data_IF_279015877548
#
_entry.id   IF_279015877548
#
_cell.length_a   1.000
_cell.length_b   1.000
_cell.length_c   1.000
_cell.angle_alpha   90.00
_cell.angle_beta   90.00
_cell.angle_gamma   90.00
#
_symmetry.space_group_name_H-M   'P 1'
#
loop_
_entity.id
_entity.type
_entity.pdbx_description
1 polymer ?
#
# COMPACT_ATOMS: atom_id res chain seq x y z
N UNK A 1 59.29 35.68 -30.90
CA UNK A 1 58.89 34.18 -32.12
C UNK A 1 58.93 33.42 -33.15
N UNK A 2 59.83 32.71 -33.39
CA UNK A 2 59.89 32.32 -34.35
C UNK A 2 59.13 31.41 -35.68
N UNK A 3 58.31 32.02 -36.42
CA UNK A 3 57.56 31.16 -37.30
C UNK A 3 58.17 29.84 -37.77
N UNK A 4 57.33 28.60 -37.72
CA UNK A 4 57.63 27.22 -37.93
C UNK A 4 56.60 27.29 -39.34
N UNK A 5 57.47 25.98 -40.51
CA UNK A 5 57.37 25.94 -41.63
C UNK A 5 57.04 24.35 -41.51
N UNK A 6 55.91 24.27 -41.55
CA UNK A 6 54.96 22.37 -41.95
C UNK A 6 55.59 22.18 -43.38
N UNK A 7 56.30 21.20 -44.09
CA UNK A 7 56.01 21.22 -44.60
C UNK A 7 56.42 19.01 -45.25
N UNK A 8 55.59 18.90 -46.59
CA UNK A 8 56.14 17.29 -46.02
C UNK A 8 57.10 16.32 -47.34
N UNK A 9 57.78 16.15 -46.75
CA UNK A 9 59.04 15.35 -47.60
C UNK A 9 58.27 14.50 -49.17
N UNK A 10 58.52 15.18 -50.59
CA UNK A 10 58.25 14.44 -51.67
C UNK A 10 58.28 12.75 -51.96
N UNK A 11 59.67 12.39 -51.21
CA UNK A 11 60.17 11.13 -51.28
C UNK A 11 59.76 10.09 -50.45
N UNK A 12 59.15 10.85 -49.20
CA UNK A 12 58.82 9.96 -48.21
C UNK A 12 58.19 9.74 -47.20
N UNK A 13 57.66 11.06 -47.81
CA UNK A 13 55.83 11.67 -46.97
C UNK A 13 56.50 11.92 -45.71
N UNK A 14 57.52 11.77 -44.94
CA UNK A 14 57.28 12.86 -43.53
C UNK A 14 57.41 14.44 -43.48
N UNK A 15 56.28 14.53 -42.24
CA UNK A 15 56.32 15.81 -42.34
C UNK A 15 57.64 16.56 -41.69
N UNK A 16 57.94 17.82 -41.49
CA UNK A 16 59.45 17.84 -40.84
C UNK A 16 58.80 19.69 -40.55
N UNK A 17 59.04 20.11 -39.51
CA UNK A 17 58.81 21.61 -39.11
C UNK A 17 59.75 21.65 -39.21
N UNK A 18 60.48 22.84 -40.07
CA UNK A 18 61.56 23.87 -40.43
C UNK A 18 61.84 25.42 -39.58
N UNK A 19 62.40 25.92 -39.55
CA UNK A 19 62.23 27.49 -38.96
C UNK A 19 62.02 28.20 -40.59
N UNK A 20 61.25 29.31 -40.37
CA UNK A 20 61.14 30.04 -41.61
C UNK A 20 62.54 30.43 -41.91
N UNK A 21 63.37 30.76 -41.18
CA UNK A 21 64.62 31.43 -41.50
C UNK A 21 65.30 30.59 -42.48
N UNK A 22 64.83 29.09 -42.98
CA UNK A 22 65.74 28.20 -43.84
C UNK A 22 64.70 27.88 -45.22
N UNK A 23 63.42 29.36 -45.06
CA UNK A 23 63.17 28.81 -46.88
C UNK A 23 63.51 29.28 -47.29
N UNK A 24 62.98 28.09 -49.00
CA UNK A 24 64.17 28.21 -50.22
C UNK A 24 65.26 27.50 -50.27
N UNK A 25 66.09 26.86 -48.74
CA UNK A 25 67.24 26.27 -48.73
C UNK A 25 67.12 24.88 -48.81
N UNK A 26 68.13 24.24 -49.80
CA UNK A 26 67.98 23.00 -50.03
C UNK A 26 69.12 21.91 -49.06
N UNK A 27 68.39 21.40 -48.65
CA UNK A 27 69.16 19.99 -47.27
C UNK A 27 68.29 18.82 -47.38
N UNK A 28 69.55 17.95 -46.63
CA UNK A 28 69.09 16.25 -46.53
C UNK A 28 67.71 16.22 -46.00
N UNK A 29 66.50 15.11 -46.54
CA UNK A 29 65.34 15.23 -45.65
C UNK A 29 66.09 14.30 -44.05
N UNK A 30 65.42 14.61 -43.06
CA UNK A 30 65.93 13.87 -41.58
C UNK A 30 65.30 12.61 -42.12
N UNK A 31 64.48 12.10 -42.74
CA UNK A 31 63.75 10.81 -43.20
C UNK A 31 64.64 9.80 -43.95
N UNK A 32 64.95 10.34 -45.25
CA UNK A 32 65.66 9.80 -46.53
C UNK A 32 67.06 9.88 -46.90
N UNK A 33 67.19 11.19 -46.58
CA UNK A 33 68.82 11.63 -46.72
C UNK A 33 68.79 12.66 -48.33
N UNK A 34 67.64 12.48 -49.22
CA UNK A 34 67.49 12.93 -50.27
C UNK A 34 67.22 14.54 -50.05
N UNK A 35 67.76 15.11 -50.87
CA UNK A 35 67.89 16.46 -50.92
C UNK A 35 66.32 17.18 -51.17
N UNK A 36 65.99 17.92 -50.37
CA UNK A 36 64.52 18.32 -50.29
C UNK A 36 64.85 20.04 -50.25
N UNK A 37 63.83 20.67 -50.86
CA UNK A 37 64.01 22.01 -50.80
C UNK A 37 63.06 22.63 -49.83
N UNK A 38 63.09 23.34 -49.16
CA UNK A 38 62.18 23.99 -48.16
C UNK A 38 61.53 24.99 -48.87
N UNK A 39 59.96 24.87 -49.01
CA UNK A 39 59.05 26.09 -49.90
C UNK A 39 59.07 27.15 -49.22
N UNK A 40 59.20 28.33 -49.30
CA UNK A 40 58.89 29.86 -49.35
C UNK A 40 58.14 29.40 -49.01
N UNK A 41 57.55 30.32 -47.78
CA UNK A 41 56.58 31.16 -46.79
C UNK A 41 55.68 31.80 -47.82
N UNK A 42 54.76 31.33 -48.80
CA UNK A 42 54.10 31.61 -49.67
C UNK A 42 52.89 31.43 -48.77
N UNK A 43 52.14 32.59 -48.08
CA UNK A 43 50.89 32.72 -47.72
C UNK A 43 50.17 31.42 -47.22
N UNK A 44 50.57 30.72 -45.93
CA UNK A 44 49.51 30.03 -45.64
C UNK A 44 48.44 30.16 -45.51
N UNK A 45 47.35 30.00 -46.66
CA UNK A 45 46.11 30.26 -46.80
C UNK A 45 45.64 29.87 -45.08
N UNK A 46 44.92 30.84 -44.12
CA UNK A 46 44.88 30.17 -43.06
C UNK A 46 43.15 30.27 -43.17
N UNK A 47 42.44 29.76 -44.19
CA UNK A 47 41.19 29.30 -44.35
C UNK A 47 41.41 28.07 -42.87
N UNK A 48 41.43 28.75 -41.70
CA UNK A 48 40.40 27.65 -40.50
C UNK A 48 39.49 27.79 -40.59
N UNK A 49 38.79 26.85 -41.08
CA UNK A 49 37.28 27.46 -40.24
C UNK A 49 36.91 27.76 -39.18
N UNK A 50 36.99 28.78 -39.31
CA UNK A 50 36.40 29.27 -37.56
C UNK A 50 34.90 29.24 -37.56
N UNK A 51 34.88 27.96 -37.40
CA UNK A 51 33.94 26.78 -36.53
C UNK A 51 33.45 28.04 -35.68
N UNK A 52 32.41 29.56 -35.70
CA UNK A 52 31.72 30.10 -34.99
C UNK A 52 31.34 29.46 -33.68
N UNK A 53 31.72 28.59 -32.69
CA UNK A 53 30.81 28.09 -31.84
C UNK A 53 29.59 28.72 -31.09
N UNK A 54 28.42 28.49 -31.42
CA UNK A 54 27.46 29.81 -31.03
C UNK A 54 27.47 29.19 -29.12
N UNK A 55 27.97 30.39 -29.01
CA UNK A 55 28.55 30.15 -27.04
C UNK A 55 26.73 30.79 -26.45
N UNK A 56 25.39 30.90 -27.28
CA UNK A 56 24.50 30.60 -26.82
C UNK A 56 24.22 29.94 -26.00
N UNK A 57 24.65 29.95 -24.70
CA UNK A 57 23.65 28.51 -23.58
C UNK A 57 21.93 29.38 -23.70
N UNK A 58 21.72 28.21 -24.89
CA UNK A 58 20.12 28.45 -24.55
C UNK A 58 19.47 27.95 -23.22
N UNK A 59 18.95 28.95 -22.55
CA UNK A 59 18.48 28.87 -21.54
C UNK A 59 17.19 28.50 -22.31
N UNK A 60 16.81 26.99 -21.28
CA UNK A 60 15.51 26.34 -21.27
C UNK A 60 14.35 27.55 -20.80
N UNK A 61 13.16 27.54 -21.98
CA UNK A 61 12.73 28.57 -20.77
C UNK A 61 12.05 28.08 -19.91
N UNK A 62 11.60 28.79 -19.31
CA UNK A 62 11.12 29.46 -18.03
C UNK A 62 9.87 28.22 -17.40
N UNK A 63 9.21 28.36 -18.55
CA UNK A 63 8.05 27.51 -18.72
C UNK A 63 8.13 25.85 -19.56
N UNK A 64 9.30 25.56 -19.99
CA UNK A 64 9.45 24.21 -19.89
C UNK A 64 9.97 23.68 -18.61
N UNK A 65 10.98 24.32 -17.57
CA UNK A 65 11.02 24.08 -16.19
C UNK A 65 9.86 23.68 -15.81
N UNK A 66 9.28 25.01 -15.54
CA UNK A 66 7.77 24.65 -14.63
C UNK A 66 6.99 23.41 -15.32
N UNK A 67 6.81 22.94 -16.44
CA UNK A 67 6.07 21.52 -16.99
C UNK A 67 6.95 20.45 -16.72
N UNK A 68 8.66 20.42 -16.90
CA UNK A 68 9.04 19.25 -16.30
C UNK A 68 8.88 19.03 -15.15
N UNK A 69 8.39 19.93 -13.98
CA UNK A 69 8.81 20.29 -12.74
C UNK A 69 7.06 19.93 -12.51
N UNK A 70 6.06 19.87 -12.96
CA UNK A 70 4.51 19.44 -13.08
C UNK A 70 4.38 17.98 -13.80
N UNK A 71 5.19 17.91 -14.53
CA UNK A 71 5.08 16.58 -15.02
C UNK A 71 5.68 15.03 -13.97
N UNK A 72 6.82 15.62 -13.33
CA UNK A 72 7.31 14.93 -12.34
C UNK A 72 6.64 14.91 -10.76
N UNK A 73 5.91 15.87 -10.98
CA UNK A 73 5.35 15.85 -9.52
C UNK A 73 3.75 15.13 -10.14
N UNK A 74 3.15 15.27 -10.79
CA UNK A 74 2.10 14.34 -11.74
C UNK A 74 2.02 13.15 -11.85
N UNK A 75 3.63 12.30 -12.42
CA UNK A 75 3.75 10.92 -12.21
C UNK A 75 4.07 10.60 -11.10
N UNK A 76 5.09 11.14 -9.88
CA UNK A 76 5.62 10.42 -8.63
C UNK A 76 3.83 10.59 -7.93
N UNK A 77 3.18 11.50 -8.04
CA UNK A 77 1.80 11.48 -6.99
C UNK A 77 0.85 10.33 -7.74
N UNK A 78 1.12 10.27 -9.18
CA UNK A 78 0.29 9.19 -10.08
C UNK A 78 0.96 7.24 -9.11
N UNK A 79 2.60 7.52 -9.67
CA UNK A 79 2.87 5.93 -9.23
C UNK A 79 2.93 5.57 -7.70
N UNK A 80 2.86 7.13 -6.48
CA UNK A 80 2.55 6.74 -5.04
C UNK A 80 1.07 6.56 -5.00
N UNK A 81 0.00 7.07 -5.74
CA UNK A 81 -0.97 6.22 -5.63
C UNK A 81 -1.63 4.62 -5.89
N UNK A 82 -0.66 4.56 -7.20
CA UNK A 82 -0.83 2.97 -7.73
C UNK A 82 -0.48 2.38 -6.81
N UNK A 83 0.80 2.63 -6.02
CA UNK A 83 1.30 1.34 -5.10
C UNK A 83 0.88 1.50 -3.29
N UNK A 84 0.28 2.80 -3.17
CA UNK A 84 -0.45 2.99 -2.02
C UNK A 84 -1.74 2.00 -1.61
N UNK A 85 -2.58 2.26 -2.78
CA UNK A 85 -3.83 2.15 -2.85
C UNK A 85 -4.08 0.26 -2.92
N UNK A 86 -2.97 -0.67 -3.28
CA UNK A 86 -3.11 -2.01 -2.84
C UNK A 86 -2.87 -2.24 -1.32
N UNK A 87 -1.91 -1.60 -0.56
CA UNK A 87 -1.24 -1.33 0.71
C UNK A 87 -2.51 -0.92 0.99
N UNK A 88 -3.30 0.33 1.10
CA UNK A 88 -4.60 0.14 2.10
C UNK A 88 -5.58 -0.46 2.20
N UNK A 89 -5.58 -1.27 0.96
CA UNK A 89 -6.83 -2.41 0.77
C UNK A 89 -6.47 -3.47 1.37
N UNK A 90 -4.73 -3.98 1.18
CA UNK A 90 -4.40 -4.97 2.35
C UNK A 90 -4.47 -4.90 4.01
N UNK A 91 -4.35 -3.43 4.05
CA UNK A 91 -4.15 -3.06 5.21
C UNK A 91 -5.32 -2.97 5.86
N UNK A 92 -6.87 -2.44 5.13
CA UNK A 92 -8.35 -2.91 5.48
C UNK A 92 -8.66 -3.92 5.55
N UNK A 93 -8.36 -5.33 5.13
CA UNK A 93 -8.48 -6.64 4.61
C UNK A 93 -8.34 -6.80 6.46
N UNK A 94 -6.90 -6.59 6.83
CA UNK A 94 -6.08 -7.20 7.78
C UNK A 94 -6.94 -6.83 9.23
N UNK A 95 -7.36 -5.42 8.59
CA UNK A 95 -8.15 -4.53 10.14
C UNK A 95 -9.29 -5.03 10.20
N UNK A 96 -10.06 -5.76 9.08
CA UNK A 96 -11.64 -6.00 9.43
C UNK A 96 -11.35 -7.78 10.06
N UNK A 97 -9.98 -8.34 9.77
CA UNK A 97 -9.89 -9.88 10.10
C UNK A 97 -9.81 -9.63 11.45
N UNK A 98 -8.59 -8.55 12.15
CA UNK A 98 -8.81 -8.59 13.50
C UNK A 98 -9.99 -7.77 14.13
N UNK A 99 -10.89 -6.92 13.86
CA UNK A 99 -12.07 -6.53 14.54
C UNK A 99 -12.85 -7.91 14.43
N UNK A 100 -12.89 -9.04 13.57
CA UNK A 100 -13.83 -10.16 13.54
C UNK A 100 -13.66 -11.24 15.24
N UNK A 101 -11.89 -11.19 15.14
CA UNK A 101 -11.23 -11.63 15.81
C UNK A 101 -11.21 -11.18 17.18
N UNK A 102 -11.46 -9.62 17.53
CA UNK A 102 -11.51 -9.02 18.85
C UNK A 102 -12.91 -9.26 18.86
N UNK A 103 -14.38 -9.21 18.04
CA UNK A 103 -15.79 -9.44 18.16
C UNK A 103 -15.62 -10.72 19.17
N UNK A 104 -15.21 -12.22 18.48
CA UNK A 104 -15.21 -13.28 18.99
C UNK A 104 -14.85 -13.55 20.50
N UNK A 105 -13.12 -12.65 20.97
CA UNK A 105 -12.94 -12.11 22.09
C UNK A 105 -13.99 -11.79 23.04
N UNK A 106 -14.85 -10.44 22.37
CA UNK A 106 -15.89 -9.73 23.34
C UNK A 106 -16.66 -10.96 23.87
N UNK A 107 -17.20 -11.47 23.02
CA UNK A 107 -18.41 -12.49 23.15
C UNK A 107 -18.28 -13.89 24.14
N UNK A 108 -16.85 -14.00 23.91
CA UNK A 108 -16.51 -15.27 24.95
C UNK A 108 -16.15 -14.72 26.35
N UNK A 109 -15.68 -13.58 26.35
CA UNK A 109 -15.49 -12.65 27.80
C UNK A 109 -17.00 -12.20 28.25
N UNK A 110 -18.08 -12.13 27.56
CA UNK A 110 -19.66 -11.95 27.69
C UNK A 110 -20.14 -13.20 28.24
N UNK A 111 -19.87 -14.37 27.69
CA UNK A 111 -20.11 -15.49 28.29
C UNK A 111 -19.53 -16.05 29.27
N UNK A 112 -18.21 -15.58 29.66
CA UNK A 112 -17.98 -15.96 31.18
C UNK A 112 -18.48 -14.81 31.65
N UNK A 113 -18.20 -13.82 31.52
CA UNK A 113 -19.40 -13.14 32.31
C UNK A 113 -20.46 -13.21 33.36
N UNK A 114 -21.24 -14.35 31.67
CA UNK A 114 -22.83 -14.36 32.35
C UNK A 114 -22.51 -16.47 33.61
N UNK A 115 -21.33 -16.47 32.90
CA UNK A 115 -21.25 -17.90 33.62
C UNK A 115 -21.06 -17.17 35.37
N UNK A 116 -20.49 -16.30 35.38
CA UNK A 116 -19.62 -16.16 36.80
C UNK A 116 -20.72 -15.76 37.43
N UNK A 117 -21.73 -14.91 36.93
CA UNK A 117 -23.10 -14.27 37.50
C UNK A 117 -24.16 -15.35 37.98
N UNK A 118 -24.27 -16.52 36.96
CA UNK A 118 -25.45 -17.11 36.87
C UNK A 118 -24.79 -18.87 37.33
N UNK A 119 -23.69 -19.02 37.74
CA UNK A 119 -23.20 -20.20 37.53
C UNK A 119 -23.44 -21.16 36.79
N UNK A 120 -24.04 -20.95 35.30
CA UNK A 120 -23.80 -21.43 34.22
C UNK A 120 -23.81 -20.84 32.77
N UNK A 121 -23.59 -21.35 31.94
CA UNK A 121 -23.58 -20.95 30.41
C UNK A 121 -25.04 -20.69 29.93
N UNK A 122 -25.02 -19.51 29.05
CA UNK A 122 -26.64 -19.16 28.91
C UNK A 122 -27.10 -20.15 27.76
N UNK A 123 -28.34 -20.85 28.12
CA UNK A 123 -29.19 -21.86 27.28
C UNK A 123 -29.25 -21.09 25.85
N UNK A 124 -29.36 -22.04 24.28
CA UNK A 124 -28.81 -21.61 23.00
C UNK A 124 -30.39 -20.77 23.20
N UNK A 125 -31.56 -20.88 23.86
CA UNK A 125 -32.48 -19.62 23.71
C UNK A 125 -33.06 -20.24 25.12
N UNK A 126 -34.54 -19.22 25.84
CA UNK A 126 -35.24 -19.11 26.88
C UNK A 126 -36.43 -19.55 26.54
N UNK A 127 -37.24 -20.35 27.23
CA UNK A 127 -38.70 -20.78 26.96
C UNK A 127 -39.88 -19.97 27.89
N UNK A 128 -40.99 -19.62 27.44
CA UNK A 128 -42.13 -19.73 28.21
C UNK A 128 -42.86 -20.92 29.16
N UNK A 129 -43.87 -20.46 29.85
CA UNK A 129 -44.47 -21.36 30.40
C UNK A 129 -44.78 -22.45 29.70
N UNK A 130 -44.98 -22.58 28.32
CA UNK A 130 -45.78 -23.18 27.13
C UNK A 130 -44.63 -23.77 26.47
N UNK A 131 -43.24 -23.93 27.09
CA UNK A 131 -42.19 -23.86 26.12
C UNK A 131 -41.88 -23.93 24.68
N UNK A 132 -42.49 -22.43 24.63
CA UNK A 132 -42.27 -21.65 23.39
C UNK A 132 -40.86 -20.82 23.34
N UNK A 133 -40.24 -21.19 22.60
CA UNK A 133 -38.51 -20.21 22.37
C UNK A 133 -38.99 -18.97 22.40
N UNK A 134 -38.18 -18.39 23.50
CA UNK A 134 -38.30 -16.55 23.26
C UNK A 134 -37.11 -15.88 22.69
N UNK A 135 -36.03 -15.66 24.00
CA UNK A 135 -35.14 -14.97 23.52
C UNK A 135 -33.47 -15.74 23.59
N UNK A 136 -33.03 -15.58 22.44
CA UNK A 136 -31.87 -16.38 21.81
C UNK A 136 -30.73 -15.79 23.27
N UNK A 137 -29.48 -16.63 23.38
CA UNK A 137 -28.39 -16.43 24.31
C UNK A 137 -27.76 -15.15 24.01
N UNK A 138 -28.09 -14.92 22.63
CA UNK A 138 -27.44 -13.56 22.28
C UNK A 138 -27.83 -12.36 22.96
N UNK A 139 -29.09 -12.54 23.36
CA UNK A 139 -29.92 -11.73 24.23
C UNK A 139 -29.62 -11.53 25.61
N UNK A 140 -29.45 -12.62 25.87
CA UNK A 140 -28.65 -12.71 27.71
C UNK A 140 -27.66 -12.19 27.97
N UNK A 141 -26.51 -12.13 27.12
CA UNK A 141 -24.95 -11.82 27.10
C UNK A 141 -24.80 -10.33 26.88
N UNK A 142 -26.03 -9.44 26.53
CA UNK A 142 -26.26 -8.15 26.09
C UNK A 142 -25.55 -7.37 27.10
N UNK A 143 -25.85 -7.30 28.39
CA UNK A 143 -25.63 -6.38 29.79
C UNK A 143 -23.97 -6.52 29.58
N UNK A 144 -23.32 -7.83 29.13
CA UNK A 144 -21.93 -7.68 28.90
C UNK A 144 -20.67 -7.50 28.08
N UNK A 145 -21.98 -7.48 27.01
CA UNK A 145 -20.66 -7.05 25.94
C UNK A 145 -20.67 -5.37 25.68
N UNK A 146 -21.01 -4.71 26.29
CA UNK A 146 -20.85 -3.21 26.90
C UNK A 146 -21.89 -1.98 27.08
N UNK A 147 -21.82 -0.58 27.22
CA UNK A 147 -22.56 -0.14 27.37
C UNK A 147 -24.10 0.14 26.71
N UNK A 148 -23.21 0.10 25.46
CA UNK A 148 -24.52 0.40 24.56
C UNK A 148 -25.62 -0.91 24.46
N UNK A 149 -24.69 -2.04 24.08
CA UNK A 149 -25.42 -3.30 24.42
C UNK A 149 -26.24 -3.32 25.37
N UNK A 150 -25.56 -3.38 26.83
CA UNK A 150 -26.32 -2.85 27.95
C UNK A 150 -27.79 -2.36 28.12
N UNK A 151 -27.70 -1.07 27.49
CA UNK A 151 -28.71 -0.38 27.24
C UNK A 151 -30.22 -0.41 25.99
N UNK A 152 -29.39 -1.72 24.81
CA UNK A 152 -30.50 -2.35 24.90
C UNK A 152 -31.30 -3.21 25.37
N UNK A 153 -30.66 -4.38 26.02
CA UNK A 153 -31.23 -5.37 26.91
C UNK A 153 -32.49 -4.33 27.72
N UNK A 154 -31.75 -3.56 28.64
CA UNK A 154 -32.68 -2.56 29.54
C UNK A 154 -34.28 -2.50 28.60
N UNK A 155 -34.35 -2.30 27.20
CA UNK A 155 -35.13 -1.50 26.30
C UNK A 155 -36.12 -2.93 26.10
N UNK A 156 -35.61 -4.20 26.27
CA UNK A 156 -36.13 -4.89 25.62
C UNK A 156 -36.74 -6.07 27.01
N UNK A 157 -38.34 -6.05 26.29
CA UNK A 157 -39.44 -6.64 26.92
C UNK A 157 -38.82 -8.27 27.20
N UNK A 158 -38.79 -8.77 28.01
CA UNK A 158 -37.79 -10.08 28.27
C UNK A 158 -39.40 -11.10 28.89
N UNK A 159 -40.04 -10.06 29.15
CA UNK A 159 -41.42 -11.46 29.16
C UNK A 159 -42.56 -11.35 27.94
N UNK A 160 -42.33 -10.91 26.94
CA UNK A 160 -43.23 -11.54 25.53
C UNK A 160 -41.68 -11.52 24.64
N UNK A 161 -42.48 -12.33 23.53
CA UNK A 161 -41.60 -13.08 22.66
C UNK A 161 -40.45 -11.96 21.82
N UNK A 162 -39.64 -12.52 21.28
CA UNK A 162 -38.60 -11.92 20.45
C UNK A 162 -38.88 -11.12 19.13
N UNK A 163 -40.22 -11.32 18.41
CA UNK A 163 -40.88 -11.05 17.47
C UNK A 163 -42.43 -10.53 17.87
N UNK A 164 -42.80 -10.07 19.24
CA UNK A 164 -43.38 -9.31 19.33
C UNK A 164 -43.74 -7.81 19.13
N UNK A 165 -44.64 -7.16 18.98
CA UNK A 165 -44.84 -5.85 18.72
C UNK A 165 -43.70 -4.45 19.38
N UNK A 166 -43.59 -5.34 20.77
CA UNK A 166 -42.62 -4.78 21.54
C UNK A 166 -41.26 -4.52 20.98
N UNK A 167 -40.66 -6.12 20.46
CA UNK A 167 -39.21 -5.77 20.77
C UNK A 167 -39.06 -6.36 19.27
N UNK A 168 -39.59 -6.51 18.39
CA UNK A 168 -39.62 -6.28 16.61
C UNK A 168 -38.93 -4.85 16.09
N UNK A 169 -39.40 -3.49 16.66
CA UNK A 169 -39.15 -2.15 16.61
C UNK A 169 -37.53 -2.05 16.93
N UNK A 170 -36.60 -3.47 17.45
CA UNK A 170 -35.45 -3.63 17.93
C UNK A 170 -34.33 -3.96 17.16
N UNK A 171 -35.48 -5.15 16.08
CA UNK A 171 -34.48 -6.27 14.99
C UNK A 171 -33.33 -5.35 14.18
N UNK A 172 -33.61 -3.84 13.81
CA UNK A 172 -32.40 -3.23 13.30
C UNK A 172 -31.29 -2.61 14.24
N UNK A 173 -31.67 -3.14 15.99
CA UNK A 173 -30.37 -2.40 16.45
C UNK A 173 -29.52 -3.87 16.80
N UNK A 174 -28.70 -3.99 15.73
CA UNK A 174 -27.66 -5.11 16.25
C UNK A 174 -26.34 -4.90 16.52
N UNK A 175 -25.84 -5.20 18.04
CA UNK A 175 -24.47 -4.63 18.40
C UNK A 175 -23.58 -5.05 17.29
N UNK A 176 -22.32 -4.37 17.66
CA UNK A 176 -21.08 -4.40 16.53
C UNK A 176 -20.20 -6.03 16.97
N UNK A 177 -20.31 -6.23 17.83
CA UNK A 177 -20.08 -7.30 18.73
C UNK A 177 -19.98 -8.51 17.79
N UNK A 178 -21.79 -8.44 17.29
CA UNK A 178 -21.95 -9.91 16.00
C UNK A 178 -21.89 -9.29 14.93
N UNK A 179 -21.44 -8.59 14.71
CA UNK A 179 -21.30 -8.53 13.03
C UNK A 179 -19.70 -8.59 12.77
N UNK A 180 -18.95 -9.56 11.72
CA UNK A 180 -17.61 -9.41 11.47
C UNK A 180 -17.58 -8.68 10.25
N UNK A 181 -16.59 -7.73 10.15
CA UNK A 181 -16.59 -6.85 9.01
C UNK A 181 -15.91 -7.42 7.72
N UNK A 182 -16.03 -8.23 7.90
CA UNK A 182 -15.66 -9.62 6.05
C UNK A 182 -16.58 -10.56 5.95
N UNK A 183 -17.67 -10.46 6.75
CA UNK A 183 -18.73 -11.44 5.82
C UNK A 183 -19.52 -10.26 5.21
N UNK A 184 -20.46 -10.75 4.71
CA UNK A 184 -21.22 -10.31 3.14
C UNK A 184 -22.06 -8.72 3.80
N UNK A 185 -23.04 -8.33 2.64
CA UNK A 185 -24.00 -7.27 3.10
C UNK A 185 -24.97 -7.92 4.20
N UNK A 186 -25.54 -7.59 5.29
CA UNK A 186 -26.32 -7.87 6.08
C UNK A 186 -27.67 -7.61 6.00
N UNK A 187 -28.86 -8.81 5.90
CA UNK A 187 -30.00 -8.22 6.27
C UNK A 187 -30.56 -7.68 7.51
N UNK A 188 -31.26 -7.03 8.22
CA UNK A 188 -31.90 -6.41 9.36
C UNK A 188 -31.85 -7.93 9.77
N UNK A 189 -31.67 -8.57 11.09
CA UNK A 189 -31.31 -9.44 11.73
C UNK A 189 -30.21 -10.18 12.00
N UNK A 190 -29.14 -10.20 10.90
CA UNK A 190 -28.27 -11.52 10.35
C UNK A 190 -27.67 -10.98 11.23
N UNK A 191 -26.41 -12.25 11.78
CA UNK A 191 -25.58 -12.09 12.88
C UNK A 191 -24.20 -12.68 12.23
N UNK A 192 -23.43 -12.97 11.78
CA UNK A 192 -21.82 -13.66 12.01
C UNK A 192 -21.09 -14.30 12.60
N UNK A 193 -21.89 -14.21 14.18
CA UNK A 193 -21.34 -15.53 15.03
C UNK A 193 -22.61 -16.14 15.32
N UNK A 194 -22.00 -17.45 15.81
CA UNK A 194 -23.61 -18.77 15.66
C UNK A 194 -22.85 -19.67 16.67
N UNK A 195 -23.55 -20.16 18.05
CA UNK A 195 -23.22 -21.06 18.28
C UNK A 195 -23.40 -22.77 17.78
N UNK A 196 -22.95 -23.98 17.86
CA UNK A 196 -23.14 -24.94 17.36
C UNK A 196 -24.57 -25.52 18.52
N UNK A 197 -25.35 -26.16 17.99
CA UNK A 197 -26.41 -26.15 18.93
C UNK A 197 -26.82 -27.95 18.60
N UNK A 198 -27.64 -28.42 19.68
CA UNK A 198 -28.05 -29.54 19.53
C UNK A 198 -27.71 -30.45 21.06
N UNK A 199 -28.31 -32.02 20.91
CA UNK A 199 -27.69 -32.86 21.69
C UNK A 199 -26.05 -33.28 21.77
N UNK A 200 -26.00 -33.24 22.98
CA UNK A 200 -24.50 -33.38 23.18
C UNK A 200 -23.28 -32.35 23.38
N UNK A 201 -23.97 -30.62 22.58
CA UNK A 201 -23.21 -29.65 22.75
C UNK A 201 -23.62 -28.80 24.23
N UNK A 202 -22.72 -28.14 24.16
CA UNK A 202 -22.83 -26.82 25.42
C UNK A 202 -24.31 -25.96 24.87
N UNK A 203 -24.54 -25.78 24.12
CA UNK A 203 -25.83 -25.26 24.07
C UNK A 203 -27.17 -25.94 23.18
N UNK A 204 -27.15 -26.68 24.11
CA UNK A 204 -28.54 -27.68 23.87
C UNK A 204 -29.66 -27.21 23.94
N UNK A 205 -30.23 -26.54 23.02
CA UNK A 205 -31.91 -26.03 23.40
C UNK A 205 -31.90 -24.95 24.58
N UNK A 206 -33.00 -25.34 25.34
CA UNK A 206 -33.40 -24.58 26.56
C UNK A 206 -32.49 -25.42 27.97
N UNK A 207 -31.63 -25.66 27.59
CA UNK A 207 -31.19 -26.69 28.58
C UNK A 207 -29.83 -25.58 28.62
N UNK A 208 -29.13 -25.18 30.00
CA UNK A 208 -27.93 -24.48 30.55
C UNK A 208 -27.01 -25.34 31.06
N UNK A 209 -25.76 -25.19 30.32
CA UNK A 209 -24.37 -25.96 30.52
C UNK A 209 -24.04 -25.68 31.77
N UNK A 210 -22.91 -26.19 32.51
CA UNK A 210 -22.15 -25.72 33.65
C UNK A 210 -20.97 -26.22 33.11
N UNK A 211 -19.81 -25.21 33.36
CA UNK A 211 -18.30 -26.11 33.06
C UNK A 211 -17.71 -27.03 33.48
N UNK A 212 -18.23 -27.87 34.83
CA UNK A 212 -18.17 -29.51 34.75
C UNK A 212 -18.43 -30.30 33.92
N UNK A 213 -19.86 -29.80 32.97
CA UNK A 213 -20.57 -30.78 31.49
C UNK A 213 -19.57 -30.51 30.45
N UNK A 214 -18.63 -29.75 30.65
CA UNK A 214 -17.70 -29.32 29.28
C UNK A 214 -16.45 -30.52 29.25
N UNK A 215 -16.38 -31.59 28.83
CA UNK A 215 -15.37 -32.78 29.35
C UNK A 215 -14.61 -32.61 27.64
N UNK A 216 -14.39 -31.72 26.79
CA UNK A 216 -13.45 -31.57 25.67
C UNK A 216 -12.35 -30.85 26.66
N UNK A 217 -11.33 -31.18 26.45
CA UNK A 217 -9.83 -30.49 25.94
C UNK A 217 -9.93 -29.33 25.64
N UNK A 218 -9.18 -28.40 26.43
CA UNK A 218 -9.14 -27.29 25.95
C UNK A 218 -8.33 -26.24 24.77
#
# INVERSE_FOLDING_TARGET
MSRMISFRCPHCHLETNVDAAYAGQTGPCAGCGRPVTIPLATEVNEQSPTRRRPSGKRKLPMWFALVLLASVLGLTTWIGSMVVRPIWQRARVVSKEKRCHSNMRSILDALNAYHSVHGRYPPAYTVDAAGKPMHSWRVLILPYLGPESALLYERLDLSSPWDSPNNSRYHSLIPAEYICPMDRPFAPGDTSYCVVSGPGFAFNGAQSTQMSDITDPP
#
